data_IF_502326736925
#
_entry.id   IF_502326736925
#
_cell.length_a   1.000
_cell.length_b   1.000
_cell.length_c   1.000
_cell.angle_alpha   90.00
_cell.angle_beta   90.00
_cell.angle_gamma   90.00
#
_symmetry.space_group_name_H-M   'P 1'
#
loop_
_entity.id
_entity.type
_entity.pdbx_description
1 polymer ?
#
# COMPACT_ATOMS: atom_id res chain seq x y z
N UNK A 1 -6.46 5.32 -7.28
CA UNK A 1 -7.11 6.50 -6.15
C UNK A 1 -6.27 7.18 -5.66
N UNK A 2 -6.89 8.44 -5.62
CA UNK A 2 -6.01 9.74 -4.92
C UNK A 2 -5.44 9.60 -3.74
N UNK A 3 -6.65 9.18 -3.04
CA UNK A 3 -6.38 8.91 -1.21
C UNK A 3 -5.54 8.01 -0.63
N UNK A 4 -6.05 6.76 -1.45
CA UNK A 4 -4.54 5.51 -1.26
C UNK A 4 -3.56 5.82 -2.08
N UNK A 5 -3.06 6.42 -2.91
CA UNK A 5 -1.89 7.17 -3.00
C UNK A 5 -1.49 8.04 -2.19
N UNK A 6 -1.78 8.99 -1.76
CA UNK A 6 -1.61 9.60 -0.67
C UNK A 6 -1.12 9.10 1.11
N UNK A 7 -2.30 8.04 1.14
CA UNK A 7 -1.99 7.62 3.15
C UNK A 7 -0.97 6.43 2.24
N UNK A 8 -0.57 5.82 1.66
CA UNK A 8 0.31 5.28 1.50
C UNK A 8 1.97 5.70 0.98
N UNK A 9 1.83 6.61 0.61
CA UNK A 9 2.62 7.59 0.17
C UNK A 9 3.60 8.64 1.11
N UNK A 10 2.53 8.80 2.21
CA UNK A 10 2.63 9.93 3.27
C UNK A 10 3.70 8.80 4.17
N UNK A 11 2.73 7.39 4.97
CA UNK A 11 4.01 6.41 5.26
C UNK A 11 5.19 5.59 4.74
N UNK A 12 4.66 5.24 3.22
CA UNK A 12 6.27 5.42 2.89
C UNK A 12 7.45 6.28 2.88
N UNK A 13 7.17 7.50 3.03
CA UNK A 13 8.08 8.48 3.45
C UNK A 13 8.83 8.37 4.09
N UNK A 14 7.40 8.34 5.56
CA UNK A 14 7.55 8.32 6.65
C UNK A 14 9.13 7.42 7.41
N UNK A 15 8.48 5.73 6.77
CA UNK A 15 9.47 4.76 6.76
C UNK A 15 10.77 5.09 5.65
N UNK A 16 10.59 5.50 4.70
CA UNK A 16 12.12 6.07 4.18
C UNK A 16 12.88 7.02 4.96
N UNK A 17 12.02 8.12 5.49
CA UNK A 17 12.61 8.74 6.53
C UNK A 17 13.19 8.17 7.67
N UNK A 18 12.70 7.20 8.24
CA UNK A 18 13.38 6.62 9.20
C UNK A 18 14.34 5.27 9.43
N UNK A 19 14.01 4.84 8.56
CA UNK A 19 15.28 3.91 7.80
C UNK A 19 16.73 4.69 7.59
N UNK A 20 16.98 6.36 6.93
CA UNK A 20 17.81 7.09 6.88
C UNK A 20 18.11 7.58 7.98
N UNK A 21 17.27 7.75 9.27
CA UNK A 21 17.22 8.26 10.56
C UNK A 21 18.24 7.16 11.31
N UNK A 22 18.55 5.49 10.81
CA UNK A 22 18.86 4.79 11.03
C UNK A 22 17.87 4.10 12.23
N UNK A 23 16.63 4.75 13.07
CA UNK A 23 15.52 4.36 13.89
C UNK A 23 15.00 3.14 13.55
N UNK A 24 15.36 1.59 13.68
CA UNK A 24 14.89 0.87 12.94
C UNK A 24 13.73 0.23 13.41
N UNK A 25 13.55 0.22 14.55
CA UNK A 25 12.33 -0.09 15.00
C UNK A 25 11.01 0.84 14.36
N UNK A 26 11.23 1.86 14.56
CA UNK A 26 10.30 2.81 13.56
C UNK A 26 10.09 2.50 12.62
N UNK A 27 11.10 2.50 11.69
CA UNK A 27 10.98 2.31 10.46
C UNK A 27 10.39 1.29 10.21
N UNK A 28 10.50 -0.11 11.09
CA UNK A 28 9.73 -1.30 10.73
C UNK A 28 8.57 -1.09 11.21
N UNK A 29 8.23 -0.46 12.54
CA UNK A 29 6.57 0.16 12.47
C UNK A 29 5.70 0.83 11.61
N UNK A 30 6.67 1.91 10.88
CA UNK A 30 6.28 2.54 9.69
C UNK A 30 5.71 1.62 8.01
N UNK A 31 6.56 0.74 8.03
CA UNK A 31 6.57 -0.21 7.08
C UNK A 31 5.44 -1.40 7.03
N UNK A 32 5.11 -2.02 8.21
CA UNK A 32 3.93 -2.27 8.72
C UNK A 32 2.50 -1.75 8.17
N UNK A 33 2.76 -0.25 9.06
CA UNK A 33 1.68 0.89 8.54
C UNK A 33 1.33 1.11 6.37
N UNK A 34 2.13 0.87 5.65
CA UNK A 34 2.03 0.68 4.46
C UNK A 34 1.03 0.19 3.64
N UNK A 35 0.78 -1.41 4.71
CA UNK A 35 -0.27 -2.21 4.10
C UNK A 35 -1.66 -1.45 4.70
N UNK A 36 -2.02 -0.53 5.74
CA UNK A 36 -3.33 0.06 5.68
C UNK A 36 -3.41 1.07 4.89
N UNK A 37 -2.71 1.68 4.31
CA UNK A 37 -2.74 2.54 3.51
C UNK A 37 -3.62 2.62 1.94
N UNK A 38 -3.68 1.49 1.70
CA UNK A 38 -4.93 1.41 0.60
C UNK A 38 -6.18 1.14 0.76
N UNK A 39 -6.24 0.64 2.62
CA UNK A 39 -7.25 0.38 2.79
C UNK A 39 -7.69 1.93 3.59
N UNK A 40 -6.95 2.40 4.50
CA UNK A 40 -7.85 4.04 4.48
C UNK A 40 -7.83 4.68 3.60
N UNK A 41 -6.90 4.98 1.70
CA UNK A 41 -7.59 5.74 0.99
C UNK A 41 -9.55 5.42 0.70
N UNK A 42 -9.42 3.92 0.73
CA UNK A 42 -10.70 3.51 0.48
C UNK A 42 -11.33 4.10 1.03
N UNK A 43 -11.57 3.62 2.15
CA UNK A 43 -12.45 4.33 3.22
C UNK A 43 -12.85 5.95 3.33
N UNK A 44 -11.57 6.73 3.08
CA UNK A 44 -11.45 7.84 2.91
C UNK A 44 -12.54 7.93 1.81
N UNK A 45 -12.37 7.69 0.48
CA UNK A 45 -12.92 7.95 -0.60
C UNK A 45 -14.62 7.52 -0.76
N UNK A 46 -14.25 6.55 0.24
CA UNK A 46 -16.10 6.18 0.22
C UNK A 46 -17.06 6.91 1.79
N UNK A 47 -16.06 7.58 2.09
CA UNK A 47 -17.03 7.91 3.39
C UNK A 47 -16.83 7.36 4.76
N UNK A 48 -16.51 6.25 4.75
CA UNK A 48 -16.59 5.05 5.28
C UNK A 48 -15.37 4.98 6.06
N UNK A 49 -14.38 6.30 6.34
CA UNK A 49 -13.31 5.80 7.77
C UNK A 49 -13.52 5.36 8.75
N UNK A 50 -12.64 4.59 8.94
CA UNK A 50 -13.32 3.22 10.34
C UNK A 50 -14.08 2.63 10.37
N UNK A 51 -15.03 2.69 9.30
CA UNK A 51 -16.16 1.23 9.06
C UNK A 51 -15.67 -0.16 9.39
N UNK A 52 -14.61 -0.18 8.74
CA UNK A 52 -14.30 -1.30 8.60
C UNK A 52 -12.50 -1.86 9.15
N UNK A 53 -12.70 -1.16 10.30
CA UNK A 53 -11.33 -1.67 11.31
C UNK A 53 -10.65 -2.88 11.14
N UNK A 54 -11.45 -3.98 10.95
CA UNK A 54 -10.62 -4.96 10.67
C UNK A 54 -10.06 -5.18 9.10
N UNK A 55 -9.91 -4.89 8.23
CA UNK A 55 -9.57 -4.55 6.86
C UNK A 55 -8.13 -4.15 6.77
N UNK A 56 -8.19 -2.62 7.81
CA UNK A 56 -7.07 -2.06 8.44
C UNK A 56 -6.05 -3.09 9.02
N UNK A 57 -6.64 -3.62 10.33
CA UNK A 57 -5.81 -4.40 10.82
C UNK A 57 -5.33 -5.54 10.15
N UNK A 58 -6.10 -6.02 8.76
CA UNK A 58 -5.39 -7.35 7.93
C UNK A 58 -4.16 -6.68 6.93
N UNK A 59 -4.24 -5.62 6.69
CA UNK A 59 -3.21 -4.61 6.35
C UNK A 59 -2.35 -4.38 7.13
N UNK A 60 -2.36 -3.94 7.51
CA UNK A 60 -0.92 -4.08 8.74
C UNK A 60 -0.14 -5.30 8.80
N UNK A 61 -1.45 -6.55 9.44
CA UNK A 61 -0.60 -7.49 9.50
C UNK A 61 -0.22 -8.51 8.53
N UNK A 62 -0.25 -8.10 7.28
CA UNK A 62 0.39 -8.35 5.77
C UNK A 62 1.43 -8.16 5.78
N UNK A 63 2.09 -6.86 6.79
CA UNK A 63 3.77 -6.57 6.32
C UNK A 63 4.40 -7.21 6.70
N UNK A 64 3.77 -8.23 7.96
CA UNK A 64 5.11 -8.62 9.20
C UNK A 64 6.07 -9.22 8.58
N UNK A 65 6.10 -10.06 7.37
CA UNK A 65 7.19 -10.78 6.50
C UNK A 65 7.38 -9.86 5.76
N UNK A 66 7.07 -8.54 5.99
CA UNK A 66 8.13 -7.40 4.99
C UNK A 66 8.07 -7.37 3.22
N UNK A 67 8.50 -7.94 3.07
CA UNK A 67 8.55 -7.63 1.54
C UNK A 67 7.54 -9.01 0.41
N UNK A 68 7.18 -9.91 1.60
CA UNK A 68 6.15 -11.09 1.15
C UNK A 68 4.52 -10.14 1.63
N UNK A 69 4.47 -8.99 1.94
CA UNK A 69 3.54 -8.40 2.44
C UNK A 69 2.31 -8.06 1.22
N UNK A 70 3.12 -7.73 0.15
CA UNK A 70 2.53 -7.68 -1.11
C UNK A 70 1.63 -8.99 -1.66
N UNK A 71 1.85 -9.83 -1.28
CA UNK A 71 1.49 -11.35 -1.42
C UNK A 71 0.25 -12.07 -0.43
N UNK A 72 0.40 -11.54 0.91
CA UNK A 72 -0.18 -11.45 1.74
C UNK A 72 -1.33 -10.75 2.62
N UNK A 73 -1.02 -9.52 1.82
CA UNK A 73 -2.39 -8.02 1.73
C UNK A 73 -3.47 -8.69 1.47
N UNK A 74 -3.82 -9.21 -0.06
CA UNK A 74 -5.12 -9.82 -0.49
C UNK A 74 -6.08 -10.52 0.30
N UNK A 75 -5.29 -12.11 1.07
CA UNK A 75 -5.48 -12.89 1.94
C UNK A 75 -6.16 -12.07 3.04
N UNK A 76 -4.91 -11.68 3.80
CA UNK A 76 -5.29 -11.18 5.15
C UNK A 76 -6.78 -9.66 5.16
N UNK A 77 -6.21 -8.99 3.90
CA UNK A 77 -7.43 -7.71 3.85
C UNK A 77 -8.92 -8.35 3.50
N UNK A 78 -8.56 -9.46 2.79
CA UNK A 78 -9.95 -9.92 1.89
C UNK A 78 -10.93 -11.21 3.44
N UNK A 79 -9.99 -11.43 3.92
CA UNK A 79 -10.12 -12.31 4.42
C UNK A 79 -11.23 -11.53 6.39
N UNK A 80 -10.89 -10.34 6.30
CA UNK A 80 -10.95 -9.13 7.39
C UNK A 80 -11.91 -8.17 6.72
N UNK A 81 -12.12 -8.25 5.61
CA UNK A 81 -13.02 -7.11 5.27
C UNK A 81 -14.63 -7.67 4.83
N UNK A 82 -15.28 -6.83 4.95
CA UNK A 82 -16.81 -7.44 4.56
C UNK A 82 -17.22 -7.39 3.32
N UNK A 83 -16.51 -6.23 2.39
CA UNK A 83 -17.22 -5.55 1.45
C UNK A 83 -15.94 -6.12 0.00
N UNK A 84 -14.66 -6.37 0.53
CA UNK A 84 -14.04 -7.01 -0.28
C UNK A 84 -13.58 -8.22 -0.54
N UNK A 85 -13.22 -8.48 -1.65
CA UNK A 85 -13.15 -10.40 -2.00
C UNK A 85 -11.56 -10.29 -2.45
N UNK A 86 -11.07 -11.69 -1.66
CA UNK A 86 -9.71 -11.63 -1.66
C UNK A 86 -9.17 -12.22 -3.32
N UNK A 87 -9.54 -12.28 -4.78
CA UNK A 87 -9.50 -12.72 -5.75
C UNK A 87 -9.37 -10.63 -6.38
N UNK A 88 -10.00 -9.82 -6.22
CA UNK A 88 -10.33 -8.43 -6.43
C UNK A 88 -8.81 -8.00 -6.05
N UNK A 89 -8.79 -7.91 -4.59
CA UNK A 89 -7.74 -7.90 -4.21
C UNK A 89 -6.36 -8.35 -4.74
N UNK A 90 -6.45 -9.49 -4.73
CA UNK A 90 -5.10 -10.19 -5.85
C UNK A 90 -4.86 -9.35 -6.96
N UNK A 91 -5.92 -9.27 -7.82
CA UNK A 91 -5.69 -8.14 -9.04
C UNK A 91 -5.44 -6.91 -8.68
N UNK A 92 -5.80 -6.47 -7.51
CA UNK A 92 -5.09 -5.22 -7.28
C UNK A 92 -3.64 -4.95 -7.40
N UNK A 93 -3.31 -6.31 -6.23
CA UNK A 93 -1.69 -6.25 -5.41
C UNK A 93 -1.08 -6.25 -6.66
N UNK A 94 -0.87 -7.39 -7.37
CA UNK A 94 -0.19 -7.65 -8.79
C UNK A 94 -0.43 -6.80 -10.03
N UNK A 95 -1.11 -5.97 -10.07
CA UNK A 95 -0.87 -4.89 -11.14
C UNK A 95 -0.58 -3.83 -10.15
N UNK A 96 -1.07 -3.50 -9.17
CA UNK A 96 -0.04 -2.65 -7.40
C UNK A 96 1.47 -2.92 -7.88
N UNK A 97 2.36 -4.24 -8.15
CA UNK A 97 3.07 -4.64 -8.37
C UNK A 97 3.73 -3.91 -9.18
N UNK A 98 3.41 -4.45 -10.76
CA UNK A 98 4.28 -3.88 -11.96
C UNK A 98 3.85 -2.18 -12.17
N UNK A 99 2.63 -1.78 -11.64
CA UNK A 99 2.69 -0.15 -11.84
C UNK A 99 4.12 0.21 -10.67
N UNK A 100 4.19 -0.13 -9.14
CA UNK A 100 4.96 -0.03 -8.50
C UNK A 100 6.82 -0.04 -9.06
N UNK A 101 6.75 -1.14 -9.72
CA UNK A 101 8.06 -1.42 -10.43
C UNK A 101 8.30 -0.96 -11.80
N UNK A 102 7.19 -0.63 -12.24
CA UNK A 102 6.96 0.42 -13.68
C UNK A 102 7.57 2.33 -12.83
N UNK A 103 6.92 2.68 -12.10
CA UNK A 103 7.84 4.14 -11.35
C UNK A 103 8.75 3.61 -10.95
N UNK A 104 9.05 2.69 -10.18
CA UNK A 104 10.78 2.62 -9.77
C UNK A 104 11.83 2.39 -10.84
N UNK A 105 11.48 1.98 -11.70
CA UNK A 105 12.30 1.85 -12.96
C UNK A 105 12.40 3.30 -13.87
N UNK A 106 11.39 3.77 -13.56
CA UNK A 106 11.09 5.01 -14.38
C UNK A 106 11.98 6.25 -13.41
N UNK A 107 11.86 6.42 -12.66
CA UNK A 107 12.95 7.08 -11.67
C UNK A 107 14.19 7.11 -11.72
N UNK A 108 14.91 5.80 -11.73
CA UNK A 108 16.05 5.83 -11.67
C UNK A 108 16.74 5.72 -13.30
N UNK A 109 15.74 5.49 -14.10
CA UNK A 109 16.36 5.82 -15.32
C UNK A 109 16.26 7.36 -15.67
N UNK A 110 15.88 8.08 -15.00
CA UNK A 110 15.64 9.91 -15.66
C UNK A 110 15.64 10.49 -14.34
N UNK A 111 16.27 10.02 -13.36
CA UNK A 111 16.71 10.89 -12.31
C UNK A 111 17.99 10.54 -11.91
N UNK A 112 18.78 9.48 -12.39
CA UNK A 112 19.95 8.75 -12.38
C UNK A 112 20.12 7.97 -11.06
N UNK A 113 21.20 7.10 -11.06
CA UNK A 113 21.06 5.94 -9.94
C UNK A 113 21.76 6.51 -8.82
N UNK A 114 21.78 6.88 -7.88
CA UNK A 114 22.25 7.63 -6.67
C UNK A 114 21.02 7.18 -5.24
N UNK A 115 21.91 7.74 -4.68
CA UNK A 115 21.26 7.05 -3.13
C UNK A 115 20.14 7.77 -3.06
N UNK A 116 19.79 9.00 -3.48
CA UNK A 116 18.63 10.28 -2.85
C UNK A 116 17.79 9.42 -3.66
N UNK A 117 18.50 8.91 -5.28
CA UNK A 117 16.65 8.29 -5.93
C UNK A 117 16.30 7.23 -5.60
N UNK A 118 16.91 6.36 -5.03
CA UNK A 118 16.34 5.04 -4.46
C UNK A 118 15.37 5.09 -3.27
N UNK A 119 15.44 6.19 -2.93
CA UNK A 119 14.68 7.00 -1.54
C UNK A 119 13.30 7.19 -2.39
N UNK A 120 13.38 8.11 -3.56
CA UNK A 120 12.59 8.60 -4.24
C UNK A 120 11.58 7.23 -4.90
N UNK A 121 12.92 6.62 -5.37
CA UNK A 121 11.96 5.66 -6.07
C UNK A 121 10.88 4.44 -5.45
N UNK A 122 11.41 4.16 -3.97
CA UNK A 122 10.96 3.43 -2.75
C UNK A 122 9.56 4.25 -2.50
N UNK A 123 9.44 5.39 -2.33
CA UNK A 123 8.08 5.93 -2.22
C UNK A 123 7.15 5.62 -3.55
N UNK A 124 7.99 5.98 -4.27
CA UNK A 124 6.71 5.91 -5.73
C UNK A 124 6.42 4.34 -5.51
N UNK A 125 7.18 3.33 -5.56
CA UNK A 125 6.89 2.05 -5.65
C UNK A 125 5.06 1.79 -4.63
N UNK A 126 5.31 1.90 -4.26
CA UNK A 126 4.48 2.39 -2.61
C UNK A 126 3.04 3.36 -2.66
N UNK A 127 3.48 4.73 -3.47
CA UNK A 127 2.48 5.06 -4.30
C UNK A 127 1.65 4.44 -5.31
N UNK A 128 1.88 3.97 -6.28
CA UNK A 128 1.91 3.17 -7.57
C UNK A 128 0.82 2.03 -6.90
N UNK A 129 1.35 1.32 -5.53
CA UNK A 129 0.64 -0.22 -5.50
C UNK A 129 0.03 0.46 -4.56
N UNK A 130 -0.56 0.99 -3.78
CA UNK A 130 -1.10 1.80 -3.16
C UNK A 130 -2.81 2.63 -3.29
N UNK A 131 -2.40 3.40 -4.99
CA UNK A 131 -2.96 3.65 -5.75
C UNK A 131 -4.00 2.56 -6.58
N UNK A 132 -3.32 1.45 -6.80
CA UNK A 132 -4.25 0.70 -7.79
C UNK A 132 -4.89 -0.33 -6.85
N UNK A 133 -3.76 -0.75 -5.51
CA UNK A 133 -5.36 -1.57 -4.44
C UNK A 133 -6.06 -0.93 -4.21
N UNK A 134 -5.94 0.62 -3.80
CA UNK A 134 -7.28 1.28 -3.79
C UNK A 134 -8.09 1.59 -5.14
N UNK A 135 -7.90 1.65 -5.54
CA UNK A 135 -8.47 1.98 -6.92
C UNK A 135 -9.42 0.31 -7.30
N UNK A 136 -8.78 -0.38 -7.12
CA UNK A 136 -9.33 -2.18 -7.48
C UNK A 136 -10.48 -2.24 -6.35
N UNK A 137 -9.94 -2.08 -5.03
CA UNK A 137 -11.17 -1.72 -3.82
C UNK A 137 -12.18 -1.15 -3.96
N UNK A 138 -12.20 0.07 -5.00
CA UNK A 138 -13.22 1.12 -5.01
C UNK A 138 -14.18 0.61 -6.43
N UNK A 139 -13.56 0.40 -7.19
CA UNK A 139 -13.96 -0.52 -8.82
C UNK A 139 -14.88 -2.03 -8.35
N UNK A 140 -14.56 -2.58 -7.79
CA UNK A 140 -14.75 -4.36 -7.78
C UNK A 140 -14.97 -4.62 -6.03
N UNK A 141 -16.00 -3.91 -5.51
CA UNK A 141 -16.47 -4.08 -4.53
C UNK A 141 -17.25 -4.65 -4.56
N UNK A 142 -17.61 -5.74 -3.49
CA UNK A 142 -18.90 -6.36 -3.36
C UNK A 142 -20.55 -5.85 -3.28
N UNK A 143 -20.91 -6.33 -3.85
CA UNK A 143 -23.10 -5.75 -3.74
C UNK A 143 -23.02 -6.03 -2.33
N UNK A 144 -23.60 -5.35 -1.53
CA UNK A 144 -24.54 -5.52 -0.59
C UNK A 144 -25.46 -6.43 -1.08
N UNK A 145 -25.54 -7.78 -0.02
CA UNK A 145 -26.90 -8.95 -0.08
C UNK A 145 -27.91 -8.86 0.67
#
# INVERSE_FOLDING_TARGET
MLYAAIFTGIIALAAALLFQAEILVLFVLAFLLIGAGPVLGYQMATGRLGGDWQAIIGGILSFILLILGWLLWPILVGALSRTQSIGNLFLGSITGIAVGIALFLLSVTVLGQNPSTIMVSFILIWIGWGATCGYTMAALEKPEL
#
